data_IF_936204802058
#
_entry.id   IF_936204802058
#
_cell.length_a   1.000
_cell.length_b   1.000
_cell.length_c   1.000
_cell.angle_alpha   90.00
_cell.angle_beta   90.00
_cell.angle_gamma   90.00
#
_symmetry.space_group_name_H-M   'P 1'
#
loop_
_entity.id
_entity.type
_entity.pdbx_description
1 polymer ?
#
# COMPACT_ATOMS: atom_id res chain seq x y z
N UNK A 1 -13.29 -8.10 0.47
CA UNK A 1 -12.19 -8.68 0.85
C UNK A 1 -12.26 -10.30 1.29
N UNK A 2 -11.99 -10.73 2.00
CA UNK A 2 -12.58 -12.16 2.80
C UNK A 2 -13.36 -12.73 1.10
N UNK A 3 -14.43 -12.60 1.46
CA UNK A 3 -15.22 -13.14 -0.33
C UNK A 3 -14.31 -13.16 -1.26
N UNK A 4 -13.64 -12.32 -1.86
CA UNK A 4 -12.74 -12.49 -3.22
C UNK A 4 -11.68 -13.53 -2.89
N UNK A 5 -11.21 -13.45 -1.92
CA UNK A 5 -9.86 -14.50 -0.92
C UNK A 5 -10.80 -15.83 -1.22
N UNK A 6 -11.49 -16.25 -0.41
CA UNK A 6 -12.10 -17.42 -0.82
C UNK A 6 -12.48 -18.01 -2.16
N UNK A 7 -13.06 -16.82 -2.83
CA UNK A 7 -13.37 -17.53 -4.51
C UNK A 7 -12.48 -17.63 -4.86
N UNK A 8 -10.90 -16.69 -4.82
CA UNK A 8 -9.79 -17.07 -5.57
C UNK A 8 -9.15 -18.60 -4.95
N UNK A 9 -9.41 -18.94 -3.70
CA UNK A 9 -8.91 -19.99 -3.44
C UNK A 9 -9.41 -21.37 -3.91
N UNK A 10 -10.89 -20.98 -3.93
CA UNK A 10 -11.93 -22.28 -4.70
C UNK A 10 -11.24 -22.71 -6.17
N UNK A 11 -11.17 -21.09 -6.98
CA UNK A 11 -11.09 -21.52 -8.44
C UNK A 11 -9.37 -21.43 -8.38
N UNK A 12 -8.68 -21.90 -9.04
CA UNK A 12 -7.26 -21.96 -8.89
C UNK A 12 -6.68 -21.13 -9.88
N UNK A 13 -6.65 -19.58 -9.62
CA UNK A 13 -6.38 -18.38 -10.08
C UNK A 13 -4.93 -18.13 -10.09
N UNK A 14 -4.03 -17.46 -10.65
CA UNK A 14 -3.02 -17.42 -10.80
C UNK A 14 -3.12 -15.69 -10.33
N UNK A 15 -3.54 -14.59 -10.39
CA UNK A 15 -3.94 -13.65 -10.17
C UNK A 15 -5.36 -12.89 -9.89
N UNK A 16 -5.24 -11.76 -8.84
CA UNK A 16 -6.65 -11.00 -8.51
C UNK A 16 -6.52 -9.64 -9.41
N UNK A 17 -7.37 -9.44 -10.14
CA UNK A 17 -7.29 -7.70 -10.17
C UNK A 17 -8.63 -7.30 -9.49
N UNK A 18 -8.07 -5.97 -8.92
CA UNK A 18 -9.85 -5.42 -8.13
C UNK A 18 -10.43 -4.03 -8.93
N UNK A 19 -9.44 -3.84 -9.94
CA UNK A 19 -10.45 -3.08 -11.19
C UNK A 19 -9.83 -1.81 -10.10
N UNK A 20 -11.02 -0.78 -10.26
CA UNK A 20 -11.30 0.07 -9.66
C UNK A 20 -12.43 0.59 -8.55
N UNK A 21 -12.34 1.14 -7.46
CA UNK A 21 -12.97 1.46 -5.93
C UNK A 21 -13.16 0.04 -5.60
N UNK A 22 -14.32 0.04 -4.24
CA UNK A 22 -13.93 -0.58 -3.17
C UNK A 22 -13.30 -1.13 -2.58
N UNK A 23 -12.99 -2.18 -3.07
CA UNK A 23 -11.52 -3.44 -2.23
C UNK A 23 -10.23 -3.20 -3.20
N UNK A 24 -10.11 -2.16 -4.47
CA UNK A 24 -9.10 -1.73 -5.06
C UNK A 24 -8.01 -1.27 -4.37
N UNK A 25 -8.56 0.12 -3.30
CA UNK A 25 -7.29 0.89 -2.15
C UNK A 25 -7.18 0.15 -1.18
N UNK A 26 -7.97 -1.23 -0.76
CA UNK A 26 -7.41 -2.00 0.51
C UNK A 26 -6.51 -2.50 0.79
N UNK A 27 -5.48 -1.82 1.85
CA UNK A 27 -4.07 -2.83 1.69
C UNK A 27 -4.31 -4.29 2.35
N UNK A 28 -5.26 -4.93 2.79
CA UNK A 28 -5.61 -6.44 3.54
C UNK A 28 -5.68 -7.32 1.89
N UNK A 29 -6.12 -6.76 0.75
CA UNK A 29 -6.67 -7.52 -0.32
C UNK A 29 -4.53 -7.99 -0.76
N UNK A 30 -4.16 -6.99 -1.22
CA UNK A 30 -2.87 -7.49 -1.47
C UNK A 30 -1.90 -8.77 -0.74
N UNK A 31 -2.71 -8.27 0.49
CA UNK A 31 -1.58 -8.95 2.10
C UNK A 31 -1.68 -10.40 1.86
N UNK A 32 -3.26 -10.60 1.78
CA UNK A 32 -4.32 -11.88 2.33
C UNK A 32 -3.80 -12.89 0.63
N UNK A 33 -3.81 -12.07 -0.43
CA UNK A 33 -3.64 -13.05 -1.51
C UNK A 33 -1.91 -13.47 -1.85
N UNK A 34 -1.15 -12.67 -1.24
CA UNK A 34 0.48 -12.88 -1.58
C UNK A 34 0.66 -13.93 -0.31
N UNK A 35 -0.03 -13.93 0.79
CA UNK A 35 0.02 -15.11 1.53
C UNK A 35 -0.71 -16.34 1.50
N UNK A 36 -1.63 -16.45 -0.14
CA UNK A 36 -2.08 -17.62 -0.48
C UNK A 36 -1.33 -17.99 -2.01
N UNK A 37 -0.15 -17.32 -2.31
CA UNK A 37 0.77 -17.68 -3.14
C UNK A 37 0.09 -16.98 -4.97
N UNK A 38 -1.12 -16.06 -4.38
CA UNK A 38 -2.25 -15.86 -5.40
C UNK A 38 -1.38 -14.18 -5.72
N UNK A 39 -1.21 -14.15 -7.15
CA UNK A 39 -0.29 -12.85 -7.95
C UNK A 39 -1.66 -11.43 -7.34
N UNK A 40 -1.39 -10.33 -6.53
CA UNK A 40 -2.59 -9.42 -7.27
C UNK A 40 -1.91 -8.26 -7.86
N UNK A 41 -3.00 -7.88 -9.24
CA UNK A 41 -2.15 -6.86 -10.46
C UNK A 41 -2.64 -5.62 -9.66
N UNK A 42 -1.77 -4.73 -9.25
CA UNK A 42 -2.05 -3.95 -8.25
C UNK A 42 -0.18 -3.72 -7.33
N UNK A 43 -0.85 -2.65 -6.72
CA UNK A 43 0.53 -2.19 -5.76
C UNK A 43 0.73 -3.16 -4.55
N UNK A 44 2.07 -3.37 -3.88
CA UNK A 44 1.82 -4.27 -2.79
C UNK A 44 1.06 -3.20 -1.27
N UNK A 45 0.55 -4.26 -0.46
CA UNK A 45 -0.01 -3.90 0.51
C UNK A 45 0.73 -2.78 1.28
N UNK A 46 1.42 -2.20 1.53
CA UNK A 46 2.82 -1.42 2.27
C UNK A 46 2.50 -0.13 1.36
N UNK A 47 2.35 -0.40 0.20
CA UNK A 47 2.15 0.97 -0.75
C UNK A 47 0.63 1.74 -0.75
N UNK A 48 -0.38 0.90 -0.86
CA UNK A 48 -1.48 0.93 -0.55
C UNK A 48 -1.77 1.79 0.61
N UNK A 49 -1.21 1.08 1.96
CA UNK A 49 -1.37 1.73 3.21
C UNK A 49 -0.78 3.30 3.10
N UNK A 50 0.53 3.26 2.35
CA UNK A 50 1.01 4.49 2.40
C UNK A 50 0.56 5.46 1.74
N UNK A 51 0.05 5.39 0.76
CA UNK A 51 -0.62 6.03 -0.65
C UNK A 51 -2.17 6.48 -0.21
N UNK A 52 -2.85 5.17 0.35
CA UNK A 52 -4.21 5.27 0.73
C UNK A 52 -4.75 6.48 1.55
N UNK A 53 -4.03 6.60 2.36
CA UNK A 53 -4.21 7.99 3.34
C UNK A 53 -3.50 9.05 3.12
N UNK A 54 -4.22 10.69 2.91
CA UNK A 54 -4.09 11.58 2.26
C UNK A 54 -3.04 12.32 2.84
N UNK A 55 -2.81 12.16 4.92
CA UNK A 55 -2.14 12.93 5.07
C UNK A 55 -0.42 11.50 5.27
N UNK A 56 -0.54 10.70 4.97
CA UNK A 56 0.64 9.88 4.97
C UNK A 56 1.27 9.78 3.57
N UNK A 57 0.46 9.94 2.93
CA UNK A 57 0.99 10.19 1.22
C UNK A 57 1.46 11.35 0.82
N UNK A 58 0.97 12.78 2.16
CA UNK A 58 1.72 13.76 1.66
C UNK A 58 3.32 13.96 2.54
N UNK A 59 3.08 13.49 3.75
CA UNK A 59 4.11 13.09 4.31
C UNK A 59 5.21 12.60 3.39
N UNK A 60 5.29 11.13 2.51
CA UNK A 60 5.74 10.67 1.80
C UNK A 60 6.39 11.35 0.54
N UNK A 61 5.51 12.08 0.29
CA UNK A 61 5.98 12.69 -0.97
C UNK A 61 6.80 14.38 -0.54
N UNK A 62 6.51 14.61 0.72
CA UNK A 62 7.50 15.42 1.44
C UNK A 62 8.74 15.31 1.37
N UNK A 63 8.84 14.36 1.83
CA UNK A 63 10.39 13.25 1.92
C UNK A 63 11.31 12.64 1.23
N UNK A 64 9.99 12.85 0.04
CA UNK A 64 11.20 12.05 -1.58
C UNK A 64 11.19 13.53 -2.14
N UNK A 65 11.31 14.63 -1.43
CA UNK A 65 11.85 16.14 -2.15
C UNK A 65 10.24 16.64 -3.27
N UNK A 66 9.27 16.05 -3.68
CA UNK A 66 8.53 16.05 -3.89
C UNK A 66 7.53 18.03 -3.51
N UNK A 67 7.52 18.45 -4.09
CA UNK A 67 6.04 19.46 -4.30
C UNK A 67 5.21 19.42 -3.58
N UNK A 68 4.38 19.73 -2.33
CA UNK A 68 3.31 19.24 -2.28
C UNK A 68 2.46 21.12 -1.40
N UNK A 69 1.34 21.21 -2.04
CA UNK A 69 0.56 22.29 -1.20
C UNK A 69 0.38 21.98 0.13
N UNK A 70 1.24 23.62 0.61
CA UNK A 70 0.89 24.11 1.52
C UNK A 70 -0.32 23.78 2.84
N UNK A 71 -0.17 22.62 3.85
CA UNK A 71 -0.84 22.01 5.46
C UNK A 71 -0.50 22.05 6.25
N UNK A 72 -0.78 21.75 7.31
CA UNK A 72 -0.80 21.69 8.72
C UNK A 72 0.67 21.11 9.18
N UNK A 73 0.66 19.84 8.36
CA UNK A 73 1.95 18.99 8.56
C UNK A 73 3.23 19.65 7.63
N UNK A 74 3.47 20.98 7.30
CA UNK A 74 4.13 21.22 6.26
C UNK A 74 5.53 20.92 6.79
N UNK A 75 6.53 20.23 6.23
CA UNK A 75 8.20 20.45 6.65
C UNK A 75 7.94 18.73 7.43
N UNK A 76 7.16 17.77 7.38
CA UNK A 76 7.14 16.45 8.54
C UNK A 76 7.44 16.11 6.98
N UNK A 77 8.53 15.45 7.54
CA UNK A 77 9.36 13.91 6.90
C UNK A 77 9.57 13.12 7.86
N UNK A 78 9.39 11.87 6.90
CA UNK A 78 10.09 10.95 7.72
C UNK A 78 11.65 10.31 7.95
N UNK A 79 12.07 10.16 8.38
CA UNK A 79 13.66 9.93 8.98
C UNK A 79 13.86 8.15 8.33
N UNK A 80 14.89 8.46 7.25
CA UNK A 80 15.35 7.04 6.66
C UNK A 80 16.14 6.57 6.83
N UNK A 81 16.75 5.58 7.75
CA UNK A 81 17.79 5.14 7.77
C UNK A 81 18.03 3.83 6.66
N UNK A 82 19.49 3.55 6.23
CA UNK A 82 19.83 2.43 5.18
C UNK A 82 19.24 1.35 5.67
N UNK A 83 19.12 0.96 6.70
CA UNK A 83 18.88 -0.84 7.59
C UNK A 83 17.27 -0.61 7.22
N UNK A 84 16.69 0.58 6.99
CA UNK A 84 15.11 0.15 6.82
C UNK A 84 15.13 -0.26 5.07
N UNK A 85 15.72 -0.07 4.24
CA UNK A 85 15.85 -0.59 2.95
C UNK A 85 15.98 -2.56 2.94
N UNK A 86 16.14 -3.26 4.18
CA UNK A 86 16.32 -4.32 4.42
C UNK A 86 14.75 -4.54 5.07
N UNK A 87 14.25 -4.16 5.62
CA UNK A 87 12.93 -4.51 6.32
C UNK A 87 11.32 -4.05 5.39
N UNK A 88 12.03 -3.19 4.10
CA UNK A 88 10.67 -2.64 2.92
C UNK A 88 9.48 -2.19 3.75
N UNK A 89 9.71 -1.78 4.71
CA UNK A 89 8.74 -0.61 6.08
C UNK A 89 8.81 0.38 6.23
N UNK A 90 7.80 1.08 5.46
CA UNK A 90 7.43 2.36 5.79
C UNK A 90 6.92 2.86 7.25
N UNK A 91 7.57 3.54 8.06
CA UNK A 91 6.71 4.22 8.63
C UNK A 91 6.70 5.34 9.01
N UNK A 92 5.28 5.72 8.66
CA UNK A 92 4.56 7.30 8.56
C UNK A 92 4.58 7.66 10.43
N UNK A 93 4.80 8.84 10.63
CA UNK A 93 4.07 9.21 11.76
C UNK A 93 2.88 9.66 12.11
#
# INVERSE_FOLDING_TARGET
>A
VELILDIAKRIPVQAVWAGWGHASENPKLPELLLKNGIAFMGPPSQAMWALGDKIASSIVAQTAGIPTLPWSGSGLRVDWHENDFSKRILNVP
#
